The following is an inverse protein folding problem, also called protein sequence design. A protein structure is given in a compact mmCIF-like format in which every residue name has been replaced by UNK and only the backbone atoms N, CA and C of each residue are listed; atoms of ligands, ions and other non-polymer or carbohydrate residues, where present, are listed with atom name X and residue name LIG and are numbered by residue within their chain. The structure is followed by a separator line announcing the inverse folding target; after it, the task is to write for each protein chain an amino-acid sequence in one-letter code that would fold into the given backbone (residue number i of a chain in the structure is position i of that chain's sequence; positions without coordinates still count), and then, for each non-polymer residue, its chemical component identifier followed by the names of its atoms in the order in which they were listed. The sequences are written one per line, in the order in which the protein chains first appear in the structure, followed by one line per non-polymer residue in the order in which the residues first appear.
data_IF_501795381350
#
_entry.id   IF_501795381350
#
_cell.length_a   1.000
_cell.length_b   1.000
_cell.length_c   1.000
_cell.angle_alpha   90.00
_cell.angle_beta   90.00
_cell.angle_gamma   90.00
#
_symmetry.space_group_name_H-M   'P 1'
#
loop_
_entity.id
_entity.type
_entity.pdbx_description
1 polymer ?
#
# COMPACT_ATOMS: atom_id res chain seq x y z
N UNK A 1 6.75 1.00 -5.34
CA UNK A 1 7.03 0.68 -3.77
C UNK A 1 4.85 -0.52 -4.01
N UNK A 2 5.24 -1.37 -3.43
CA UNK A 2 3.75 -2.08 -2.73
C UNK A 2 2.98 -1.19 -2.33
N UNK A 3 1.48 -0.92 -3.01
CA UNK A 3 0.44 -0.32 -2.74
C UNK A 3 -0.77 -1.21 -1.98
N UNK A 4 -1.57 -0.54 -1.86
CA UNK A 4 -2.87 -1.27 -0.59
C UNK A 4 -3.23 -3.03 -1.45
N UNK A 5 -3.22 -2.86 -2.72
CA UNK A 5 -3.83 -4.41 -3.17
C UNK A 5 -2.32 -5.09 -2.48
N UNK A 6 -1.57 -5.06 -2.75
CA UNK A 6 -0.15 -5.82 -2.69
C UNK A 6 0.06 -6.12 -1.18
N UNK A 7 0.45 -4.75 -0.20
CA UNK A 7 -0.38 -5.09 1.14
C UNK A 7 -1.38 -5.92 1.78
N UNK A 8 -2.03 -5.72 1.05
CA UNK A 8 -3.75 -6.45 1.47
C UNK A 8 -3.44 -8.34 1.28
N UNK A 9 -2.65 -8.66 -0.10
CA UNK A 9 -1.74 -9.81 -0.43
C UNK A 9 -0.97 -10.21 0.97
N UNK A 10 -0.04 -9.24 1.68
CA UNK A 10 1.04 -9.76 2.06
C UNK A 10 0.14 -10.18 3.38
N UNK A 11 -0.88 -9.16 4.16
CA UNK A 11 -1.56 -9.00 5.39
C UNK A 11 -1.97 -10.72 5.45
N UNK A 12 -2.53 -11.37 4.15
CA UNK A 12 -3.32 -12.55 4.20
C UNK A 12 -2.27 -13.39 4.94
N UNK A 13 -1.27 -13.19 3.63
CA UNK A 13 -0.36 -14.39 4.03
C UNK A 13 0.79 -14.44 4.75
N UNK A 14 0.84 -12.96 5.72
CA UNK A 14 2.07 -13.43 6.69
C UNK A 14 1.15 -13.66 8.36
N UNK A 15 -0.57 -13.59 8.10
CA UNK A 15 -1.55 -13.88 9.45
C UNK A 15 -1.64 -15.03 9.02
N UNK A 16 -1.33 -15.93 8.01
CA UNK A 16 -1.71 -17.27 7.56
C UNK A 16 -0.60 -17.85 8.57
N UNK A 17 0.65 -17.27 8.43
CA UNK A 17 1.87 -18.33 8.90
C UNK A 17 1.99 -17.63 10.12
N UNK A 18 1.75 -16.88 10.82
CA UNK A 18 2.25 -16.03 12.11
C UNK A 18 1.57 -15.95 13.16
N UNK A 19 0.20 -15.96 12.38
CA UNK A 19 -1.20 -15.69 13.71
C UNK A 19 -0.86 -16.92 14.97
N UNK A 20 -0.93 -16.48 16.18
CA UNK A 20 -1.15 -17.73 17.37
C UNK A 20 0.65 -17.76 17.52
N UNK A 21 1.65 -17.63 16.70
CA UNK A 21 3.21 -17.73 17.35
C UNK A 21 3.67 -16.68 18.45
N UNK A 22 4.86 -16.96 18.87
CA UNK A 22 5.21 -15.68 20.13
C UNK A 22 6.30 -15.73 19.89
N UNK A 23 6.52 -14.12 19.67
CA UNK A 23 8.20 -13.66 18.79
C UNK A 23 8.99 -13.86 19.80
N UNK A 24 9.84 -14.69 19.36
CA UNK A 24 10.78 -15.28 20.06
C UNK A 24 12.14 -14.46 20.09
N UNK A 25 12.49 -13.22 19.23
CA UNK A 25 13.89 -12.17 19.13
C UNK A 25 13.28 -11.53 18.16
N UNK A 26 13.65 -9.79 18.55
CA UNK A 26 13.70 -9.08 17.21
C UNK A 26 14.97 -8.80 17.35
N UNK A 27 15.50 -8.95 16.58
CA UNK A 27 16.92 -8.64 15.79
C UNK A 27 17.02 -6.87 15.19
N UNK A 28 16.93 -5.90 15.39
CA UNK A 28 17.30 -4.52 14.98
C UNK A 28 18.70 -4.48 14.67
N UNK A 29 18.92 -4.30 13.00
CA UNK A 29 20.51 -4.20 12.45
C UNK A 29 20.37 -2.18 12.43
N UNK A 30 19.29 -1.77 12.30
CA UNK A 30 19.01 -0.17 11.98
C UNK A 30 18.05 0.36 12.91
N UNK A 31 18.50 1.27 13.31
CA UNK A 31 17.47 2.03 14.35
C UNK A 31 17.29 3.59 13.77
N UNK A 32 17.68 3.92 12.64
CA UNK A 32 17.54 5.67 12.65
C UNK A 32 16.15 5.83 11.82
N UNK A 33 15.28 4.79 11.93
CA UNK A 33 14.05 5.04 11.38
C UNK A 33 12.81 3.96 12.72
N UNK A 34 13.25 4.01 13.70
CA UNK A 34 12.36 3.71 14.93
C UNK A 34 11.64 4.83 15.48
N UNK A 35 10.36 5.26 16.20
CA UNK A 35 10.40 5.83 16.37
C UNK A 35 10.27 5.91 18.30
N UNK A 36 10.89 4.84 18.66
CA UNK A 36 11.34 4.68 20.15
C UNK A 36 12.64 4.10 19.98
N UNK A 37 13.33 4.00 21.01
CA UNK A 37 14.65 3.33 21.48
C UNK A 37 14.08 1.88 21.33
N UNK A 38 15.50 0.87 20.66
CA UNK A 38 15.48 -0.37 20.31
C UNK A 38 15.31 -1.03 21.64
N UNK A 39 15.10 -0.83 22.40
CA UNK A 39 14.96 -1.49 24.27
C UNK A 39 13.98 -1.20 24.36
N UNK A 40 13.09 -0.40 23.98
CA UNK A 40 11.56 -0.44 24.13
C UNK A 40 10.57 -1.04 22.86
N UNK A 41 11.13 -1.13 21.97
CA UNK A 41 10.71 -1.84 21.14
C UNK A 41 11.09 -3.18 21.46
N UNK A 42 12.01 -4.04 21.96
CA UNK A 42 12.40 -5.16 22.17
C UNK A 42 11.26 -5.66 23.31
N UNK A 43 11.22 -4.86 24.47
CA UNK A 43 10.66 -4.93 25.51
C UNK A 43 9.00 -4.82 25.52
N UNK A 44 8.39 -4.28 24.19
CA UNK A 44 7.45 -4.20 24.06
C UNK A 44 6.68 -5.63 23.20
N UNK A 45 7.44 -6.22 22.19
CA UNK A 45 6.93 -7.19 21.25
C UNK A 45 7.63 -8.76 21.31
N UNK A 46 9.07 -8.89 21.85
CA UNK A 46 9.46 -10.02 22.60
C UNK A 46 9.19 -11.00 23.56
N UNK A 47 8.63 -12.06 23.66
CA UNK A 47 7.72 -12.71 24.27
C UNK A 47 6.22 -12.99 24.06
N UNK A 48 6.19 -12.02 23.31
CA UNK A 48 4.77 -11.86 23.13
C UNK A 48 3.90 -12.47 21.86
N UNK A 49 2.85 -13.20 22.23
CA UNK A 49 2.28 -13.68 20.73
C UNK A 49 1.65 -12.48 19.77
N UNK A 50 1.64 -13.00 18.99
CA UNK A 50 0.96 -12.01 17.33
C UNK A 50 -0.19 -12.09 17.46
N UNK A 51 -1.42 -11.68 17.57
CA UNK A 51 -2.95 -11.78 17.61
C UNK A 51 -3.44 -11.96 15.90
N UNK A 52 -2.79 -11.40 15.11
CA UNK A 52 -2.95 -10.98 14.06
C UNK A 52 -2.19 -9.96 13.19
N UNK A 53 -2.23 -10.16 11.76
CA UNK A 53 -1.40 -9.56 10.84
C UNK A 53 -2.26 -8.67 10.13
N UNK A 54 -2.23 -7.45 10.09
CA UNK A 54 -3.43 -6.76 9.10
C UNK A 54 -3.10 -5.58 8.06
N UNK A 55 -3.46 -5.31 7.32
CA UNK A 55 -3.43 -4.00 6.65
C UNK A 55 -3.42 -2.88 6.93
N UNK A 56 -3.04 -1.70 6.98
CA UNK A 56 -3.54 -0.19 7.30
C UNK A 56 -2.66 0.58 6.46
N UNK A 57 -3.60 1.07 5.58
CA UNK A 57 -3.45 1.45 4.11
C UNK A 57 -2.20 1.37 3.61
N UNK A 58 -1.00 1.79 3.65
CA UNK A 58 0.41 1.61 3.04
C UNK A 58 1.09 0.78 4.06
N UNK A 59 0.85 0.43 5.52
CA UNK A 59 1.55 0.01 5.92
C UNK A 59 0.66 -1.44 6.45
N UNK A 60 1.80 -2.27 6.88
CA UNK A 60 1.62 -3.86 7.62
C UNK A 60 1.71 -3.43 9.18
N UNK A 61 0.86 -4.33 10.21
CA UNK A 61 0.59 -3.92 11.41
C UNK A 61 0.62 -5.52 11.93
N UNK A 62 1.60 -5.88 12.31
CA UNK A 62 1.52 -6.93 13.73
C UNK A 62 0.89 -6.65 14.53
N UNK A 63 -0.10 -7.01 14.81
CA UNK A 63 -0.95 -6.43 16.35
C UNK A 63 -0.73 -7.97 17.48
N UNK A 64 -0.11 -7.80 18.47
CA UNK A 64 0.54 -8.40 19.63
C UNK A 64 -0.80 -8.66 20.37
N UNK A 65 -0.94 -9.67 21.09
CA UNK A 65 -2.07 -9.86 21.89
C UNK A 65 -2.31 -8.87 23.06
N UNK A 66 -0.65 -8.24 23.72
CA UNK A 66 -0.27 -7.45 24.72
C UNK A 66 -0.53 -5.94 24.18
N UNK A 67 -1.43 -5.94 23.46
CA UNK A 67 -2.07 -4.83 22.64
C UNK A 67 -1.13 -3.57 21.69
N UNK A 68 0.11 -4.07 21.91
CA UNK A 68 1.57 -3.45 21.47
C UNK A 68 1.22 -4.10 19.70
N UNK A 69 1.21 -3.25 18.92
CA UNK A 69 1.72 -2.99 17.40
C UNK A 69 2.69 -2.84 16.73
N UNK A 70 3.37 -3.39 16.30
CA UNK A 70 4.37 -3.22 15.16
C UNK A 70 4.07 -3.00 13.94
N UNK A 71 3.87 -1.61 13.11
CA UNK A 71 3.69 -1.37 11.94
C UNK A 71 5.25 -1.01 10.86
N UNK A 72 4.72 -1.20 9.70
CA UNK A 72 5.85 -1.63 9.41
C UNK A 72 5.15 -0.63 7.34
N UNK A 73 5.58 0.10 7.59
CA UNK A 73 5.89 1.01 6.11
C UNK A 73 7.12 0.43 4.86
N UNK A 74 6.93 -0.22 4.35
CA UNK A 74 8.24 -0.76 3.76
C UNK A 74 8.85 0.29 2.13
N UNK A 75 8.44 1.41 2.16
CA UNK A 75 9.13 2.25 1.04
C UNK A 75 9.07 1.78 -0.29
N UNK A 76 10.13 2.43 -1.29
CA UNK A 76 9.98 2.06 -2.35
C UNK A 76 10.64 0.44 -2.55
N UNK A 77 12.08 0.44 -1.52
CA UNK A 77 12.11 -0.29 -2.13
C UNK A 77 12.56 -1.19 -1.10
N UNK A 78 11.82 -1.42 0.56
CA UNK A 78 11.96 -3.06 1.52
C UNK A 78 10.91 -4.12 0.83
N UNK A 79 11.61 -4.78 1.10
CA UNK A 79 11.47 -6.04 0.77
C UNK A 79 11.07 -7.22 2.43
N UNK A 80 10.62 -8.16 2.34
CA UNK A 80 10.24 -9.26 3.19
C UNK A 80 10.56 -10.80 2.60
N UNK A 81 11.37 -11.32 3.62
CA UNK A 81 12.38 -12.64 2.98
C UNK A 81 11.66 -13.92 4.07
N UNK A 82 11.43 -14.76 4.01
CA UNK A 82 10.87 -15.91 4.97
C UNK A 82 13.01 -16.14 5.20
N UNK A 83 13.66 -16.85 6.35
CA UNK A 83 14.17 -17.46 6.48
C UNK A 83 14.47 -18.43 7.32
N UNK A 84 14.56 -19.32 7.50
CA UNK A 84 15.29 -20.68 8.50
C UNK A 84 16.76 -20.43 9.16
N UNK A 85 16.63 -20.43 9.86
CA UNK A 85 18.24 -20.73 10.81
C UNK A 85 18.76 -19.25 10.62
N UNK A 86 19.80 -19.28 9.87
CA UNK A 86 20.91 -17.64 9.74
C UNK A 86 19.80 -17.03 8.72
N UNK A 87 19.91 -15.72 8.93
CA UNK A 87 19.90 -14.77 8.17
C UNK A 87 20.86 -14.71 6.78
N UNK A 88 20.84 -14.72 5.97
CA UNK A 88 21.74 -14.46 5.11
C UNK A 88 21.00 -12.86 3.80
N UNK A 89 20.37 -12.79 4.17
CA UNK A 89 19.54 -11.50 3.42
C UNK A 89 20.44 -9.96 3.50
N UNK A 90 20.90 -9.78 2.66
CA UNK A 90 21.68 -8.68 2.39
C UNK A 90 20.76 -7.53 2.90
N UNK A 91 21.19 -6.57 3.37
CA UNK A 91 20.56 -5.20 3.45
C UNK A 91 19.38 -5.28 4.75
N UNK A 92 19.29 -6.20 5.29
CA UNK A 92 18.45 -6.50 6.34
C UNK A 92 18.84 -5.32 7.72
N UNK A 93 17.41 -4.51 7.94
CA UNK A 93 16.89 -3.91 8.80
C UNK A 93 16.66 -4.06 10.08
N UNK A 94 15.88 -5.28 10.06
CA UNK A 94 14.92 -5.75 11.06
C UNK A 94 14.41 -7.33 10.81
N UNK A 95 14.54 -8.19 11.70
CA UNK A 95 14.60 -9.64 11.74
C UNK A 95 13.41 -10.09 12.69
N UNK A 96 12.38 -10.13 12.66
CA UNK A 96 11.42 -10.88 13.73
C UNK A 96 11.42 -12.21 13.68
N UNK A 97 11.86 -13.34 14.76
CA UNK A 97 12.81 -14.52 15.00
C UNK A 97 10.58 -15.45 15.71
N UNK A 98 9.70 -15.58 15.02
CA UNK A 98 9.09 -16.59 15.59
C UNK A 98 9.37 -18.15 16.05
N UNK A 99 8.24 -18.35 17.23
CA UNK A 99 8.52 -19.97 17.47
C UNK A 99 8.30 -20.86 15.98
N UNK A 100 9.14 -21.51 16.30
CA UNK A 100 8.91 -22.61 15.16
C UNK A 100 9.71 -22.57 14.25
N UNK A 101 11.23 -22.03 14.54
CA UNK A 101 12.26 -21.77 13.91
C UNK A 101 11.99 -20.79 12.47
N UNK A 102 11.08 -20.04 12.25
CA UNK A 102 10.67 -19.40 11.41
C UNK A 102 11.17 -18.06 11.15
N UNK A 103 12.51 -17.50 10.46
CA UNK A 103 12.80 -16.19 10.81
C UNK A 103 11.98 -15.65 9.13
N UNK A 104 11.46 -14.21 9.43
CA UNK A 104 10.65 -12.95 9.03
C UNK A 104 12.30 -11.30 9.23
N UNK A 105 12.63 -11.60 7.64
CA UNK A 105 13.74 -9.76 7.58
C UNK A 105 13.43 -9.70 6.78
N UNK A 106 13.19 -7.94 7.64
CA UNK A 106 13.00 -7.15 6.76
C UNK A 106 14.14 -6.62 5.38
N UNK A 107 14.39 -6.40 4.37
CA UNK A 107 15.63 -5.98 3.87
C UNK A 107 15.56 -4.05 3.32
N UNK A 108 16.02 -3.39 2.90
CA UNK A 108 15.64 -2.15 2.86
C UNK A 108 17.65 -1.66 2.39
N UNK A 109 18.02 -1.51 1.15
CA UNK A 109 19.40 -1.19 0.53
C UNK A 109 19.34 0.40 1.09
N UNK A 110 18.43 1.03 0.75
CA UNK A 110 18.07 2.67 1.07
C UNK A 110 17.65 2.94 2.31
N UNK A 111 17.53 1.89 3.06
CA UNK A 111 17.14 1.99 4.40
C UNK A 111 16.03 2.69 5.19
N UNK A 112 15.15 2.75 3.96
CA UNK A 112 13.87 4.14 4.14
C UNK A 112 12.96 3.52 4.69
N UNK A 113 12.96 2.28 4.87
CA UNK A 113 11.76 0.97 5.19
C UNK A 113 11.35 1.76 7.02
N UNK A 114 10.46 1.87 7.40
CA UNK A 114 10.28 2.35 8.64
C UNK A 114 9.45 1.29 9.57
N UNK A 115 9.99 0.87 10.71
CA UNK A 115 9.43 0.24 11.88
C UNK A 115 8.94 1.46 12.78
N UNK A 116 7.45 1.11 13.24
CA UNK A 116 7.16 1.78 14.11
C UNK A 116 6.19 1.44 15.28
N UNK A 117 6.59 1.72 16.46
CA UNK A 117 5.48 0.97 17.60
C UNK A 117 4.53 1.89 17.46
N UNK A 118 3.82 0.95 18.03
CA UNK A 118 1.58 2.14 18.08
C UNK A 118 1.76 2.75 17.27
N UNK A 119 1.70 2.83 16.11
CA UNK A 119 1.59 4.28 15.25
C UNK A 119 0.26 4.45 15.24
N UNK A 120 0.17 5.78 15.35
CA UNK A 120 -1.15 6.71 15.44
C UNK A 120 -2.70 6.19 14.42
N UNK A 121 -3.67 6.53 15.51
CA UNK A 121 -4.59 6.05 14.70
C UNK A 121 -5.10 6.92 13.30
N UNK A 122 -5.63 6.82 12.18
CA UNK A 122 -5.31 7.60 11.26
C UNK A 122 -6.29 7.96 10.97
N UNK A 123 -6.48 9.07 10.87
CA UNK A 123 -8.03 10.40 10.64
C UNK A 123 -8.64 10.03 9.19
N UNK A 124 -7.65 9.65 8.15
CA UNK A 124 -7.80 9.23 6.82
C UNK A 124 -8.79 8.16 6.53
N UNK A 125 -9.73 7.77 6.03
CA UNK A 125 -10.43 6.56 5.44
C UNK A 125 -9.15 5.78 4.35
N UNK A 126 -9.61 4.61 4.61
CA UNK A 126 -8.85 3.52 4.09
C UNK A 126 -9.60 3.21 2.41
N UNK A 127 -9.15 3.30 1.04
CA UNK A 127 -9.73 3.17 0.04
C UNK A 127 -10.31 2.12 -0.05
N UNK A 128 -10.15 1.45 0.39
CA UNK A 128 -11.22 -0.44 0.38
C UNK A 128 -12.12 -0.22 1.20
N UNK A 129 -12.16 0.90 2.00
CA UNK A 129 -13.30 0.60 3.49
C UNK A 129 -14.67 0.94 3.25
N UNK A 130 -15.71 0.91 3.92
CA UNK A 130 -16.94 1.68 3.29
C UNK A 130 -16.92 2.97 3.36
N UNK A 131 -16.10 3.30 4.38
CA UNK A 131 -16.04 5.31 4.09
C UNK A 131 -15.57 5.72 3.83
N UNK A 132 -14.83 5.11 2.11
CA UNK A 132 -14.15 6.02 0.66
C UNK A 132 -15.41 5.74 0.02
N UNK A 133 -16.74 6.01 0.18
CA UNK A 133 -18.20 6.21 -0.70
C UNK A 133 -17.88 6.92 -1.83
N UNK A 134 -19.23 7.33 -2.23
CA UNK A 134 -19.57 8.33 -3.05
C UNK A 134 -19.93 9.52 -2.36
N UNK A 135 -20.88 9.58 -0.72
CA UNK A 135 -20.38 10.82 -0.51
C UNK A 135 -19.20 11.32 0.06
N UNK A 136 -18.55 10.72 0.66
CA UNK A 136 -17.29 10.97 0.80
C UNK A 136 -15.96 11.16 0.31
N UNK A 137 -16.07 10.94 -1.53
CA UNK A 137 -15.66 11.77 -2.76
C UNK A 137 -16.29 12.46 -2.93
N UNK A 138 -17.57 12.63 -3.03
CA UNK A 138 -18.49 14.24 -3.41
C UNK A 138 -17.68 15.25 -2.67
N UNK A 139 -17.98 14.66 -1.41
CA UNK A 139 -17.53 16.06 -0.48
C UNK A 139 -16.15 16.33 -0.76
N UNK A 140 -15.04 15.47 -0.80
CA UNK A 140 -13.89 15.67 -0.97
C UNK A 140 -13.49 16.86 -2.38
N UNK A 141 -13.96 15.75 -3.05
CA UNK A 141 -13.82 16.46 -4.57
C UNK A 141 -14.83 18.29 -4.82
N UNK A 142 -15.69 18.36 -4.07
CA UNK A 142 -16.33 19.84 -4.12
C UNK A 142 -15.37 21.09 -3.17
N UNK A 143 -14.96 20.48 -2.62
CA UNK A 143 -14.25 21.21 -1.92
C UNK A 143 -12.63 21.76 -2.30
N UNK A 144 -11.96 21.19 -3.19
CA UNK A 144 -10.88 21.08 -3.64
C UNK A 144 -10.71 21.84 -5.24
N UNK A 145 -9.63 22.54 -5.39
CA UNK A 145 -9.47 23.19 -6.98
C UNK A 145 -8.27 22.26 -7.57
N UNK A 146 -7.85 21.66 -7.12
CA UNK A 146 -6.54 20.84 -7.16
C UNK A 146 -6.84 19.46 -8.34
N UNK A 147 -6.24 18.87 -8.84
CA UNK A 147 -6.33 17.93 -9.88
C UNK A 147 -6.34 16.22 -9.14
N UNK A 148 -7.64 15.88 -9.57
CA UNK A 148 -7.90 14.63 -9.11
C UNK A 148 -6.97 13.48 -8.64
N UNK A 149 -6.18 13.33 -9.48
CA UNK A 149 -5.05 12.58 -9.19
C UNK A 149 -4.10 12.68 -8.15
N UNK A 150 -3.91 14.10 -8.09
CA UNK A 150 -3.66 14.76 -6.65
C UNK A 150 -4.02 14.43 -5.38
N UNK A 151 -5.38 14.22 -5.44
CA UNK A 151 -6.37 13.94 -4.28
C UNK A 151 -6.11 12.77 -4.16
N UNK A 152 -6.24 11.74 -4.79
CA UNK A 152 -5.97 10.35 -4.84
C UNK A 152 -4.80 9.67 -4.31
N UNK A 153 -3.99 11.04 -4.36
CA UNK A 153 -2.12 10.31 -3.57
C UNK A 153 -2.63 10.65 -2.08
N UNK A 154 -3.09 11.57 -1.70
CA UNK A 154 -3.05 12.36 -0.69
C UNK A 154 -3.49 11.26 0.59
N UNK A 155 -2.58 10.71 1.60
CA UNK A 155 -2.71 9.94 2.49
C UNK A 155 -3.49 10.70 3.50
N UNK A 156 -3.34 12.07 3.64
CA UNK A 156 -4.66 12.32 4.72
C UNK A 156 -5.85 12.43 4.49
N UNK A 157 -6.13 12.32 2.93
CA UNK A 157 -7.45 12.53 2.33
C UNK A 157 -7.92 11.02 2.53
N UNK A 158 -7.03 10.00 1.70
CA UNK A 158 -7.67 9.08 1.66
C UNK A 158 -6.34 7.53 1.48
N UNK A 159 -6.61 7.15 2.34
CA UNK A 159 -5.00 5.82 2.31
C UNK A 159 -5.02 4.90 1.35
N UNK A 160 -3.91 4.52 1.13
CA UNK A 160 -3.77 3.38 0.45
C UNK A 160 -3.45 3.21 -1.21
N UNK A 161 -4.10 4.41 -1.48
CA UNK A 161 -3.62 4.60 -3.33
C UNK A 161 -2.38 4.92 -3.41
N UNK A 162 -1.71 4.64 -4.39
CA UNK A 162 -0.36 5.23 -4.38
C UNK A 162 -0.14 5.18 -6.06
N UNK A 163 0.59 5.54 -6.61
CA UNK A 163 0.87 6.46 -8.00
C UNK A 163 0.30 5.41 -9.00
N UNK A 164 0.63 4.22 -9.23
CA UNK A 164 -0.38 2.68 -10.14
C UNK A 164 -1.48 2.86 -10.38
N UNK A 165 -2.07 2.93 -8.93
CA UNK A 165 -3.36 2.76 -8.99
C UNK A 165 -4.16 4.13 -9.01
N UNK A 166 -3.16 4.99 -8.76
CA UNK A 166 -4.23 6.78 -8.91
C UNK A 166 -4.56 6.48 -10.71
N UNK A 167 -4.00 6.11 -11.68
CA UNK A 167 -3.28 5.72 -13.02
C UNK A 167 -4.72 5.23 -13.58
N UNK A 168 -4.89 3.96 -12.97
CA UNK A 168 -5.67 2.69 -13.21
C UNK A 168 -6.92 3.33 -12.75
N UNK A 169 -7.22 3.74 -11.85
CA UNK A 169 -8.94 4.27 -11.20
C UNK A 169 -9.23 5.28 -11.81
N UNK A 170 -7.99 6.08 -12.51
CA UNK A 170 -8.85 7.45 -13.38
C UNK A 170 -9.00 7.05 -14.66
N UNK A 171 -8.10 6.21 -15.01
CA UNK A 171 -8.53 5.48 -16.38
C UNK A 171 -10.03 4.12 -16.66
N UNK A 172 -9.71 3.45 -15.57
CA UNK A 172 -11.23 2.70 -15.53
C UNK A 172 -12.51 4.20 -15.53
N UNK A 173 -12.11 5.15 -14.16
CA UNK A 173 -13.42 6.12 -14.30
C UNK A 173 -13.57 7.39 -15.65
N UNK A 174 -12.90 7.01 -16.56
CA UNK A 174 -12.62 7.79 -17.93
C UNK A 174 -12.38 9.27 -17.47
N UNK A 175 -11.71 9.39 -16.54
CA UNK A 175 -11.37 10.73 -15.99
C UNK A 175 -9.84 11.26 -16.07
N UNK A 176 -9.57 12.52 -17.10
CA UNK A 176 -8.35 12.65 -16.60
C UNK A 176 -7.29 13.07 -15.89
N UNK A 177 -6.54 12.77 -15.39
CA UNK A 177 -5.54 12.87 -14.05
C UNK A 177 -5.75 14.45 -13.56
N UNK A 178 -5.61 15.04 -14.76
CA UNK A 178 -5.55 16.63 -14.71
C UNK A 178 -6.61 17.30 -14.30
N UNK A 179 -7.73 16.46 -14.13
CA UNK A 179 -9.14 17.43 -14.24
C UNK A 179 -9.38 17.71 -12.83
N UNK A 180 -9.81 19.26 -12.52
CA UNK A 180 -9.99 20.02 -11.25
C UNK A 180 -10.76 19.40 -11.10
N UNK A 181 -10.75 18.63 -9.70
CA UNK A 181 -11.73 17.85 -8.52
C UNK A 181 -13.07 18.59 -8.45
N UNK A 182 -12.78 20.04 -8.11
CA UNK A 182 -14.50 20.61 -7.92
C UNK A 182 -15.39 20.49 -9.06
N UNK A 183 -14.69 20.29 -10.63
CA UNK A 183 -15.37 20.60 -11.82
C UNK A 183 -16.06 19.70 -12.39
N UNK A 184 -15.36 18.29 -11.53
CA UNK A 184 -16.09 17.17 -11.74
C UNK A 184 -17.51 16.71 -11.82
N UNK A 185 -18.32 16.25 -13.02
CA UNK A 185 -19.91 16.23 -12.50
C UNK A 185 -20.08 14.85 -11.76
N UNK A 186 -21.71 15.23 -10.36
CA UNK A 186 -21.72 14.15 -9.91
C UNK A 186 -21.97 12.76 -10.72
N UNK A 187 -22.01 12.52 -11.71
CA UNK A 187 -22.31 11.02 -12.05
C UNK A 187 -20.68 10.53 -12.15
N UNK A 188 -19.64 11.84 -12.57
CA UNK A 188 -19.08 10.97 -13.02
C UNK A 188 -17.80 11.19 -11.57
N UNK A 189 -18.53 11.37 -10.15
CA UNK A 189 -17.81 11.02 -9.47
C UNK A 189 -18.53 9.59 -8.63
N UNK A 190 -19.92 9.50 -9.19
CA UNK A 190 -20.43 8.20 -8.48
C UNK A 190 -19.43 6.74 -9.25
N UNK A 191 -19.40 7.14 -10.93
CA UNK A 191 -18.39 6.49 -11.48
C UNK A 191 -16.56 6.52 -10.70
N UNK A 192 -16.13 7.13 -10.28
CA UNK A 192 -14.98 7.40 -9.62
C UNK A 192 -15.17 6.52 -8.31
N UNK A 193 -16.37 7.10 -7.71
CA UNK A 193 -16.30 5.68 -6.20
C UNK A 193 -16.71 4.67 -6.59
N UNK A 194 -17.27 4.21 -7.52
CA UNK A 194 -16.95 2.53 -8.05
C UNK A 194 -15.95 2.08 -8.25
N UNK A 195 -15.02 3.08 -9.35
CA UNK A 195 -14.02 2.43 -9.94
C UNK A 195 -12.75 2.70 -8.51
N UNK A 196 -12.76 3.21 -8.16
CA UNK A 196 -11.75 3.17 -6.40
C UNK A 196 -11.40 1.91 -6.24
N UNK A 197 -12.81 1.57 -5.83
CA UNK A 197 -13.43 -0.40 -4.91
C UNK A 197 -13.14 -1.37 -5.74
N UNK A 198 -13.50 -0.98 -7.14
CA UNK A 198 -13.49 -2.27 -8.12
C UNK A 198 -12.17 -2.45 -8.60
N UNK A 199 -11.10 -1.58 -8.90
CA UNK A 199 -9.64 -1.44 -9.38
C UNK A 199 -8.81 -2.27 -8.38
N UNK A 200 -9.03 -1.67 -7.07
CA UNK A 200 -8.43 -2.15 -5.97
C UNK A 200 -8.48 -3.39 -5.18
N UNK A 201 -10.07 -3.72 -5.64
CA UNK A 201 -10.12 -5.12 -5.28
C UNK A 201 -10.13 -6.67 -6.82
N UNK A 202 -10.33 -5.78 -7.67
CA UNK A 202 -9.82 -6.79 -9.29
C UNK A 202 -8.14 -7.16 -9.03
N UNK A 203 -7.57 -5.86 -8.61
CA UNK A 203 -5.87 -6.11 -8.42
C UNK A 203 -5.18 -7.00 -7.33
N UNK A 204 -5.88 -6.55 -5.73
CA UNK A 204 -6.13 -7.89 -4.88
C UNK A 204 -6.06 -9.59 -5.40
N UNK A 205 -7.69 -9.34 -6.47
CA UNK A 205 -7.26 -11.27 -6.93
C UNK A 205 -6.80 -11.45 -7.60
N UNK A 206 -6.19 -10.82 -8.53
CA UNK A 206 -5.02 -10.89 -9.88
C UNK A 206 -3.83 -11.06 -9.04
N UNK A 207 -3.59 -10.04 -8.27
CA UNK A 207 -2.31 -11.23 -7.21
C UNK A 207 -2.17 -11.99 -6.92
N UNK A 208 -3.82 -12.29 -5.86
CA UNK A 208 -3.99 -14.03 -5.29
C UNK A 208 -4.15 -14.88 -6.23
N UNK A 209 -4.26 -14.52 -7.11
CA UNK A 209 -4.17 -15.59 -8.62
C UNK A 209 -3.01 -15.86 -8.92
N UNK A 210 -2.07 -15.05 -8.98
CA UNK A 210 -0.81 -14.68 -9.10
C UNK A 210 0.20 -15.66 -8.41
N UNK A 211 0.04 -15.34 -7.11
CA UNK A 211 0.69 -15.86 -5.85
C UNK A 211 0.26 -15.47 -4.53
N UNK A 212 -1.19 -16.51 -4.09
CA UNK A 212 -2.04 -16.49 -2.77
C UNK A 212 -0.92 -16.42 -1.82
N UNK A 213 0.14 -16.86 -1.42
CA UNK A 213 1.09 -16.72 -0.53
C UNK A 213 2.24 -15.68 -0.55
N UNK A 214 2.14 -14.70 -1.33
CA UNK A 214 3.15 -13.83 -1.77
C UNK A 214 3.27 -12.76 -0.63
N UNK A 215 4.51 -12.44 -0.26
CA UNK A 215 4.93 -11.60 1.00
C UNK A 215 6.15 -10.21 0.59
N UNK A 216 6.18 -10.30 -0.61
CA UNK A 216 7.06 -9.19 -1.41
C UNK A 216 6.80 -8.75 -2.76
N UNK A 217 7.64 -7.66 -3.33
CA UNK A 217 7.63 -7.28 -4.52
C UNK A 217 6.36 -6.95 -5.32
N UNK A 218 6.22 -6.71 -6.10
CA UNK A 218 4.83 -6.25 -7.03
C UNK A 218 4.37 -6.99 -8.25
N UNK A 219 3.28 -6.89 -8.44
CA UNK A 219 2.49 -7.63 -9.81
C UNK A 219 2.24 -7.05 -10.21
N UNK A 220 2.32 -6.50 -11.40
CA UNK A 220 1.56 -5.71 -12.49
C UNK A 220 1.42 -5.42 -13.66
N UNK A 221 1.22 -6.93 -14.35
CA UNK A 221 1.44 -7.43 -15.81
C UNK A 221 -0.35 -7.15 -15.97
N UNK A 222 -1.11 -6.80 -15.07
CA UNK A 222 -2.65 -7.12 -15.54
C UNK A 222 -2.89 -5.83 -15.73
N UNK A 223 -2.16 -4.55 -15.52
CA UNK A 223 -2.19 -2.93 -15.16
C UNK A 223 -2.48 -2.65 -16.36
N UNK A 224 -3.83 -1.77 -16.91
CA UNK A 224 -4.02 -1.47 -17.81
C UNK A 224 -3.36 -0.11 -18.43
N UNK A 225 -2.93 1.03 -18.05
CA UNK A 225 -2.47 2.14 -18.44
C UNK A 225 -1.11 2.37 -17.47
N UNK A 226 -0.93 2.38 -16.40
CA UNK A 226 0.64 2.18 -15.71
C UNK A 226 1.70 1.19 -16.42
N UNK A 227 1.84 1.41 -17.18
CA UNK A 227 2.92 0.80 -18.07
C UNK A 227 4.20 1.21 -18.26
N UNK A 228 5.29 2.13 -17.87
CA UNK A 228 6.25 2.41 -18.60
C UNK A 228 6.93 1.86 -19.42
N UNK A 229 7.00 0.64 -19.97
CA UNK A 229 8.03 0.31 -20.80
C UNK A 229 6.46 0.16 -22.62
N UNK A 230 5.11 0.49 -21.96
CA UNK A 230 4.66 0.07 -23.04
C UNK A 230 4.22 1.59 -23.66
N UNK A 231 3.76 1.69 -24.98
CA UNK A 231 3.17 2.90 -25.62
C UNK A 231 1.59 2.95 -25.60
N UNK A 232 1.13 1.69 -25.78
CA UNK A 232 -0.53 1.47 -25.33
C UNK A 232 -1.17 0.60 -24.81
N UNK A 233 -2.19 0.49 -24.40
CA UNK A 233 -2.74 0.06 -23.53
C UNK A 233 -2.62 -1.46 -24.07
N UNK A 234 -3.41 -2.68 -23.21
CA UNK A 234 -3.76 -3.92 -23.92
C UNK A 234 -5.25 -3.94 -24.91
N UNK A 235 -6.23 -2.81 -24.60
CA UNK A 235 -7.17 -2.50 -25.77
C UNK A 235 -6.53 -1.36 -26.68
N UNK A 236 -5.31 -1.21 -27.24
CA UNK A 236 -4.71 -0.36 -28.31
C UNK A 236 -5.27 1.20 -28.01
N UNK A 237 -5.00 2.13 -26.71
CA UNK A 237 -5.12 3.03 -26.78
C UNK A 237 -3.79 3.69 -26.23
N UNK A 238 -3.60 4.67 -27.22
CA UNK A 238 -2.07 5.02 -26.86
C UNK A 238 -1.81 5.56 -25.78
N UNK A 239 -0.76 5.57 -24.50
CA UNK A 239 -0.74 5.78 -23.54
C UNK A 239 0.43 7.09 -23.60
N UNK A 240 0.08 8.23 -23.14
CA UNK A 240 1.00 9.72 -22.41
C UNK A 240 1.35 9.66 -21.37
N UNK A 241 2.22 10.55 -21.65
CA UNK A 241 3.07 10.47 -20.15
C UNK A 241 3.08 11.92 -19.64
N UNK A 242 2.95 12.12 -18.76
CA UNK A 242 3.02 13.58 -18.29
C UNK A 242 3.71 13.67 -16.64
N UNK A 243 3.98 14.67 -15.80
CA UNK A 243 4.66 14.34 -14.68
C UNK A 243 3.24 15.75 -14.07
N UNK A 244 3.12 14.97 -13.11
CA UNK A 244 1.64 15.90 -12.40
C UNK A 244 2.47 15.52 -10.77
N UNK A 245 2.59 16.75 -9.99
CA UNK A 245 2.96 16.29 -8.78
C UNK A 245 4.59 15.20 -8.05
N UNK A 246 5.25 15.84 -8.73
CA UNK A 246 6.65 14.78 -9.02
C UNK A 246 6.48 13.43 -9.62
N UNK A 247 5.14 13.11 -9.80
CA UNK A 247 5.06 11.79 -10.62
C UNK A 247 5.03 11.68 -12.04
N UNK A 248 5.38 10.54 -12.24
CA UNK A 248 5.22 10.44 -13.83
C UNK A 248 3.51 9.43 -13.69
N UNK A 249 2.70 10.43 -14.76
CA UNK A 249 1.48 10.11 -14.77
C UNK A 249 1.02 9.25 -16.06
N UNK A 250 0.20 8.06 -16.25
CA UNK A 250 0.11 7.81 -17.61
C UNK A 250 -1.53 7.77 -17.96
N UNK A 251 -1.66 8.06 -18.79
CA UNK A 251 -2.95 8.19 -19.21
C UNK A 251 -3.57 8.32 -20.68
N UNK A 252 -4.76 8.14 -21.11
CA UNK A 252 -5.06 8.57 -22.71
C UNK A 252 -5.61 9.60 -23.09
N UNK A 253 -6.36 9.79 -23.78
CA UNK A 253 -6.51 10.78 -25.00
C UNK A 253 -8.17 10.50 -24.77
N UNK A 254 -8.86 9.57 -24.74
CA UNK A 254 -9.94 8.45 -24.34
C UNK A 254 -10.27 9.65 -22.58
N UNK A 255 -9.54 9.77 -21.92
CA UNK A 255 -10.22 9.90 -20.93
C UNK A 255 -10.35 11.89 -20.59
N UNK A 256 -11.72 11.92 -19.67
CA UNK A 256 -12.59 12.84 -20.07
C UNK A 256 -11.71 14.42 -19.05
N UNK A 257 -11.33 15.64 -19.64
CA UNK A 257 -10.85 16.31 -19.05
C UNK A 257 -11.72 17.43 -18.35
N UNK A 258 -11.95 18.13 -17.21
CA UNK A 258 -13.23 18.95 -16.42
C UNK A 258 -12.22 20.02 -15.78
N UNK A 259 -11.92 21.19 -16.40
CA UNK A 259 -11.68 22.61 -16.31
C UNK A 259 -12.28 23.72 -15.78
#
# INVERSE_FOLDING_TARGET
MPELPDLQVFSQSLNKVLKGKKLQKLNILQTKKLNVTEKELITALEGQELNRVERSGKQLHFVFKNGNVLGLHLMLHGQMHWFDGDNTNKFTILELHFEGGKGLAITDFQRQATPTLNPDEPTAPDAMAGDAGYQFWKTTLQNSRGAVKSLLLNQDIVRGIGNAYADEILYDARLSPFSIASKIPDANVKVLAKSVKGVLKNAEKQILKDNPDRISGEFRDFLQVHLPKHKTTPQGEAILQKTLSSRKTYYTDAQEMFD
#
